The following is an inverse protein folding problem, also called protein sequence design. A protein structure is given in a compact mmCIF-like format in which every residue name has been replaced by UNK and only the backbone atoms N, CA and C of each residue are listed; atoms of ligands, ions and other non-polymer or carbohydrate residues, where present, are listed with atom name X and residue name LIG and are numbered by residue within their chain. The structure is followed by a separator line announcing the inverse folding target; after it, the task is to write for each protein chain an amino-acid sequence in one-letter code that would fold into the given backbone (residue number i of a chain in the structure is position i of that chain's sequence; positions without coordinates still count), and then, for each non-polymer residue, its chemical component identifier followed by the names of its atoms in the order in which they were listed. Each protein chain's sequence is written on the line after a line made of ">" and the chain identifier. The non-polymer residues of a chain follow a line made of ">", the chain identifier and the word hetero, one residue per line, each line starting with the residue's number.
data_IF_402103920585
#
_entry.id   IF_402103920585
#
_cell.length_a   1.000
_cell.length_b   1.000
_cell.length_c   1.000
_cell.angle_alpha   90.00
_cell.angle_beta   90.00
_cell.angle_gamma   90.00
#
_symmetry.space_group_name_H-M   'P 1'
#
loop_
_entity.id
_entity.type
_entity.pdbx_description
1 polymer ?
#
# COMPACT_ATOMS: atom_id res chain seq x y z
N UNK A 1 -17.64 -15.58 1.66
CA UNK A 1 -18.19 -14.35 1.90
C UNK A 1 -17.63 -12.89 1.73
N UNK A 2 -18.58 -11.85 1.21
CA UNK A 2 -17.85 -10.76 0.42
C UNK A 2 -18.30 -9.49 1.84
N UNK A 3 -16.75 -9.74 2.64
CA UNK A 3 -17.30 -8.19 3.08
C UNK A 3 -17.04 -6.65 2.58
N UNK A 4 -18.37 -6.23 2.52
CA UNK A 4 -18.38 -5.03 1.51
C UNK A 4 -17.80 -4.12 2.64
N UNK A 5 -16.13 -3.79 2.63
CA UNK A 5 -15.50 -2.75 2.92
C UNK A 5 -16.01 -1.50 2.31
N UNK A 6 -16.19 -0.78 3.52
CA UNK A 6 -16.99 1.19 2.37
C UNK A 6 -15.24 1.58 2.26
N UNK A 7 -14.16 1.40 1.44
CA UNK A 7 -13.47 1.94 0.74
C UNK A 7 -13.40 3.25 0.54
N UNK A 8 -12.78 4.38 1.03
CA UNK A 8 -12.30 5.72 0.66
C UNK A 8 -11.96 5.72 -0.92
N UNK A 9 -12.17 6.82 -1.79
CA UNK A 9 -12.11 6.90 -3.28
C UNK A 9 -10.26 6.26 -3.07
N UNK A 10 -9.31 7.46 -1.86
CA UNK A 10 -7.87 6.72 -2.10
C UNK A 10 -7.69 5.39 -1.61
N UNK A 11 -8.07 4.86 -0.72
CA UNK A 11 -8.32 3.29 -0.25
C UNK A 11 -8.08 2.24 -1.63
N UNK A 12 -9.31 2.81 -2.47
CA UNK A 12 -9.64 2.19 -3.43
C UNK A 12 -8.51 2.24 -4.50
N UNK A 13 -8.20 3.35 -4.86
CA UNK A 13 -7.20 3.32 -5.74
C UNK A 13 -5.77 3.04 -5.27
N UNK A 14 -5.25 2.75 -3.83
CA UNK A 14 -4.39 2.79 -3.47
C UNK A 14 -4.16 1.11 -3.33
N UNK A 15 -5.48 0.29 -2.75
CA UNK A 15 -5.60 -0.95 -3.57
C UNK A 15 -5.71 -1.47 -4.88
N UNK A 16 -6.06 -0.98 -6.28
CA UNK A 16 -5.97 -1.52 -7.48
C UNK A 16 -4.65 -1.19 -7.49
N UNK A 17 -3.95 0.06 -7.19
CA UNK A 17 -2.55 -0.15 -7.39
C UNK A 17 -1.25 -1.11 -7.08
N UNK A 18 -1.99 -1.40 -5.69
CA UNK A 18 -1.09 -2.77 -5.16
C UNK A 18 -1.65 -3.80 -5.45
N UNK A 19 -2.49 -4.18 -6.03
CA UNK A 19 -2.82 -5.60 -6.71
C UNK A 19 -2.78 -5.48 -7.94
N UNK A 20 -2.67 -4.34 -9.04
CA UNK A 20 -2.32 -4.30 -9.99
C UNK A 20 -0.96 -4.89 -10.13
N UNK A 21 -0.16 -4.75 -9.13
CA UNK A 21 1.72 -5.14 -8.85
C UNK A 21 1.80 -6.83 -8.99
N UNK A 22 0.45 -7.50 -9.26
CA UNK A 22 0.71 -8.94 -8.99
C UNK A 22 1.41 -9.82 -8.26
N UNK A 23 0.88 -8.99 -7.07
CA UNK A 23 1.61 -10.19 -5.91
C UNK A 23 3.53 -9.22 -5.66
N UNK A 24 3.55 -8.54 -6.24
CA UNK A 24 4.81 -8.12 -6.39
C UNK A 24 4.64 -7.36 -4.63
N UNK A 25 5.89 -7.39 -3.74
CA UNK A 25 6.33 -6.39 -2.56
C UNK A 25 6.24 -4.45 -3.24
N UNK A 26 5.70 -3.70 -2.95
CA UNK A 26 5.91 -2.20 -3.57
C UNK A 26 6.10 -1.72 -2.18
N UNK A 27 6.88 -0.76 -2.08
CA UNK A 27 8.00 0.19 -1.49
C UNK A 27 6.60 1.71 -1.66
N UNK A 28 6.57 2.74 0.17
CA UNK A 28 5.73 3.42 -0.58
C UNK A 28 6.22 4.41 -1.79
N UNK A 29 7.33 4.57 -1.87
CA UNK A 29 7.85 5.10 -3.19
C UNK A 29 6.48 4.58 -4.50
N UNK A 30 6.96 3.75 -4.39
CA UNK A 30 6.81 2.86 -5.79
C UNK A 30 5.00 3.43 -6.20
N UNK A 31 4.46 2.98 -4.83
CA UNK A 31 2.64 2.86 -4.40
C UNK A 31 2.80 4.47 -5.01
N UNK A 32 3.34 5.79 -4.49
CA UNK A 32 3.01 7.17 -5.04
C UNK A 32 3.51 7.04 -6.54
N UNK A 33 4.54 6.91 -6.96
CA UNK A 33 4.66 6.66 -8.51
C UNK A 33 3.67 6.11 -9.30
N UNK A 34 3.69 4.92 -8.92
CA UNK A 34 1.94 4.62 -9.87
C UNK A 34 0.84 5.13 -9.27
N UNK A 35 0.20 6.25 -8.53
CA UNK A 35 -0.40 7.23 -8.63
C UNK A 35 -0.65 8.03 -8.72
N UNK A 36 0.50 8.68 -9.20
CA UNK A 36 0.74 10.07 -10.16
C UNK A 36 1.22 10.97 -9.14
N UNK A 37 1.89 10.63 -7.65
CA UNK A 37 2.14 11.82 -6.86
C UNK A 37 3.58 12.09 -6.66
N UNK A 38 4.17 13.08 -7.35
CA UNK A 38 5.53 13.19 -7.60
C UNK A 38 6.07 13.53 -6.36
N UNK A 39 5.43 14.25 -5.27
CA UNK A 39 5.61 14.98 -4.23
C UNK A 39 6.23 13.97 -2.90
N UNK A 40 5.92 12.58 -3.33
CA UNK A 40 6.05 11.24 -2.81
C UNK A 40 4.70 10.76 -1.86
N UNK A 41 4.93 10.50 -0.41
CA UNK A 41 3.69 10.03 0.36
C UNK A 41 3.08 10.89 1.35
N UNK A 42 1.71 10.99 0.96
CA UNK A 42 1.17 11.80 2.19
C UNK A 42 0.97 11.20 3.27
N UNK A 43 0.26 12.01 4.28
CA UNK A 43 -0.23 11.11 5.82
C UNK A 43 -1.56 10.89 5.27
N UNK A 44 -2.36 11.26 4.62
CA UNK A 44 -3.76 10.67 4.11
C UNK A 44 -3.33 9.47 2.74
N UNK A 45 -2.34 8.63 2.57
CA UNK A 45 -1.98 7.85 1.82
C UNK A 45 -1.30 6.39 2.96
N UNK A 46 -0.90 6.94 4.39
CA UNK A 46 -0.42 6.56 4.68
C UNK A 46 -1.40 5.56 5.75
N UNK A 47 -2.68 7.22 6.36
CA UNK A 47 -3.93 6.35 6.88
C UNK A 47 -4.48 5.70 5.45
N UNK A 48 -4.24 5.72 4.47
CA UNK A 48 -5.14 4.87 3.68
C UNK A 48 -4.40 2.82 3.62
N UNK A 49 -3.24 3.10 3.63
CA UNK A 49 -2.45 1.84 3.23
C UNK A 49 -2.41 1.13 5.16
N UNK A 50 -2.54 1.85 6.00
CA UNK A 50 -2.80 1.62 7.74
C UNK A 50 -4.23 0.31 7.39
N UNK A 51 -5.15 1.48 7.13
CA UNK A 51 -6.67 1.28 6.97
C UNK A 51 -6.61 -0.32 6.28
N UNK A 52 -6.25 -0.09 4.96
CA UNK A 52 -5.85 -1.42 4.22
C UNK A 52 -5.57 -2.48 4.73
N UNK A 53 -4.36 -2.03 5.63
CA UNK A 53 -3.51 -3.43 6.48
C UNK A 53 -4.67 -3.92 7.70
N UNK A 54 -4.80 -2.97 8.38
CA UNK A 54 -6.03 -3.11 9.14
C UNK A 54 -6.92 -4.36 9.07
N UNK A 55 -7.84 -3.90 7.89
CA UNK A 55 -9.23 -4.64 7.45
C UNK A 55 -8.59 -5.99 6.39
N UNK A 56 -7.12 -6.29 6.28
CA UNK A 56 -6.81 -7.61 5.92
C UNK A 56 -6.43 -7.68 4.51
N UNK A 57 -6.53 -6.28 3.51
CA UNK A 57 -6.95 -6.18 2.16
C UNK A 57 -5.21 -6.50 1.31
N UNK A 58 -4.19 -5.45 2.28
CA UNK A 58 -3.51 -5.99 2.00
C UNK A 58 -2.31 -6.05 3.31
N UNK A 59 -1.23 -6.71 3.17
CA UNK A 59 -0.09 -7.23 4.09
C UNK A 59 1.15 -6.04 4.20
N UNK A 60 1.91 -5.86 5.34
CA UNK A 60 2.94 -4.87 5.26
C UNK A 60 3.92 -5.47 6.30
N UNK A 61 5.02 -5.20 5.46
CA UNK A 61 6.65 -6.27 6.11
C UNK A 61 7.55 -4.90 6.16
N UNK A 62 8.26 -4.55 7.15
CA UNK A 62 9.74 -4.10 7.60
C UNK A 62 10.77 -5.37 6.71
N UNK A 63 11.01 -4.46 5.63
CA UNK A 63 12.33 -5.36 4.68
C UNK A 63 13.52 -4.28 5.54
N UNK A 64 14.31 -5.45 5.57
CA UNK A 64 15.70 -5.15 6.08
C UNK A 64 16.89 -5.20 5.08
N UNK A 65 16.58 -5.51 3.50
CA UNK A 65 17.84 -6.32 2.96
C UNK A 65 18.65 -4.69 2.35
N UNK A 66 18.79 -3.41 3.31
CA UNK A 66 20.03 -3.18 2.81
C UNK A 66 20.59 -2.36 3.86
N UNK A 67 22.17 -2.14 4.10
CA UNK A 67 22.71 -1.09 4.66
C UNK A 67 22.31 -0.02 5.31
N UNK A 68 21.03 0.66 4.71
CA UNK A 68 20.46 1.81 4.78
C UNK A 68 18.88 1.61 5.39
N UNK A 69 19.16 1.52 6.17
CA UNK A 69 17.07 1.97 6.90
C UNK A 69 16.00 0.86 7.00
N UNK A 70 15.81 0.72 7.87
CA UNK A 70 14.26 -0.27 7.79
C UNK A 70 13.37 0.41 6.80
N UNK A 71 12.89 0.00 5.70
CA UNK A 71 12.20 -0.21 4.96
C UNK A 71 10.88 -0.41 4.57
N UNK A 72 9.71 0.05 4.43
CA UNK A 72 8.35 -0.61 4.96
C UNK A 72 7.90 -1.02 3.66
N UNK A 73 7.40 -2.46 3.35
CA UNK A 73 7.06 -2.38 1.90
C UNK A 73 5.79 -3.37 2.20
N UNK A 74 4.57 -3.14 0.71
CA UNK A 74 3.06 -3.58 1.12
C UNK A 74 2.97 -4.28 -0.17
N UNK A 75 2.15 -5.07 -0.42
CA UNK A 75 1.65 -6.23 -1.24
C UNK A 75 0.11 -6.62 -0.35
N UNK A 76 -1.12 -6.98 -1.80
CA UNK A 76 -2.35 -7.54 -1.86
C UNK A 76 -2.07 -8.58 -1.11
N UNK A 77 -2.97 -9.27 -0.32
CA UNK A 77 -3.53 -9.93 0.42
C UNK A 77 -4.50 -11.18 -0.63
N UNK A 78 -4.79 -10.75 -1.65
CA UNK A 78 -5.76 -11.55 -3.00
C UNK A 78 -5.11 -12.94 -2.83
#
# INVERSE_FOLDING_TARGET
>A
MTTTHNLKPLEKIILETIEGAGGAWLTRKDITQRIGRPKGIQPNDLDALARLTEIGLIESKQDKRGLVGVKWVYRATV
#
